data_IF_286579838898
#
_entry.id   IF_286579838898
#
_cell.length_a   1.000
_cell.length_b   1.000
_cell.length_c   1.000
_cell.angle_alpha   90.00
_cell.angle_beta   90.00
_cell.angle_gamma   90.00
#
_symmetry.space_group_name_H-M   'P 1'
#
loop_
_entity.id
_entity.type
_entity.pdbx_description
1 polymer ?
#
# COMPACT_ATOMS: atom_id res chain seq x y z
N UNK A 1 16.80 -12.09 -6.00
CA UNK A 1 14.89 -13.58 -5.83
C UNK A 1 13.77 -12.44 -6.14
N UNK A 2 12.38 -12.82 -6.10
CA UNK A 2 12.40 -11.57 -6.02
C UNK A 2 10.86 -11.14 -5.03
N UNK A 3 10.78 -9.91 -4.44
CA UNK A 3 10.12 -9.24 -3.31
C UNK A 3 8.59 -10.12 -3.72
N UNK A 4 7.86 -10.53 -2.54
CA UNK A 4 6.62 -11.28 -2.31
C UNK A 4 5.83 -9.96 -1.46
N UNK A 5 4.45 -9.84 -2.35
CA UNK A 5 3.55 -9.03 -1.40
C UNK A 5 2.24 -9.85 -1.72
N UNK A 6 1.66 -9.54 -0.14
CA UNK A 6 1.02 -10.44 0.65
C UNK A 6 0.04 -9.84 1.64
N UNK A 7 -1.08 -10.59 1.55
CA UNK A 7 -2.60 -10.10 2.14
C UNK A 7 -2.24 -10.35 3.67
N UNK A 8 -2.51 -9.18 4.35
CA UNK A 8 -2.63 -8.72 5.69
C UNK A 8 -3.50 -9.69 6.58
N UNK A 9 -4.50 -9.93 6.07
CA UNK A 9 -5.63 -10.77 6.49
C UNK A 9 -5.68 -12.04 6.50
N UNK A 10 -5.49 -12.51 4.38
CA UNK A 10 -5.82 -13.80 4.24
C UNK A 10 -4.26 -14.25 4.22
N UNK A 11 -3.27 -14.18 4.03
CA UNK A 11 -1.84 -14.62 3.87
C UNK A 11 -1.81 -15.20 2.12
N UNK A 12 -2.81 -14.51 1.17
CA UNK A 12 -2.86 -14.80 -0.26
C UNK A 12 -1.51 -13.82 -0.75
N UNK A 13 -0.60 -14.30 -1.82
CA UNK A 13 0.17 -13.74 -2.66
C UNK A 13 -0.76 -12.32 -3.88
N UNK A 14 -0.12 -11.22 -3.58
CA UNK A 14 -0.93 -10.01 -3.97
C UNK A 14 -0.37 -10.02 -5.70
N UNK A 15 1.31 -10.51 -5.19
CA UNK A 15 2.05 -9.94 -6.48
C UNK A 15 2.01 -11.44 -7.88
N UNK A 16 1.48 -11.18 -9.28
CA UNK A 16 1.38 -12.24 -10.21
C UNK A 16 2.31 -11.25 -11.16
N UNK A 17 3.35 -12.24 -11.52
CA UNK A 17 3.97 -11.34 -12.40
C UNK A 17 5.17 -10.55 -12.42
N UNK A 18 4.80 -9.43 -12.73
CA UNK A 18 5.81 -7.87 -12.63
C UNK A 18 4.63 -7.04 -12.25
N UNK A 19 3.65 -7.37 -11.65
CA UNK A 19 2.54 -6.29 -10.50
C UNK A 19 2.46 -7.07 -9.34
N UNK A 20 2.21 -6.19 -8.85
CA UNK A 20 1.21 -6.26 -7.47
C UNK A 20 -0.46 -5.79 -7.93
N UNK A 21 -1.48 -6.89 -7.73
CA UNK A 21 -2.64 -6.60 -8.45
C UNK A 21 -3.81 -6.47 -6.94
N UNK A 22 -4.44 -5.54 -7.28
CA UNK A 22 -5.40 -4.99 -6.44
C UNK A 22 -6.97 -4.67 -7.02
N UNK A 23 -8.13 -5.20 -5.98
CA UNK A 23 -9.39 -4.99 -6.16
C UNK A 23 -9.45 -3.62 -5.84
N UNK A 24 -10.23 -2.68 -6.44
CA UNK A 24 -10.56 -1.10 -5.97
C UNK A 24 -11.64 -0.76 -6.33
N UNK A 25 -12.30 -0.02 -5.69
CA UNK A 25 -13.36 1.05 -5.94
C UNK A 25 -13.40 2.75 -5.84
N UNK A 26 -13.58 3.52 -6.95
CA UNK A 26 -13.61 4.51 -6.86
C UNK A 26 -14.83 5.30 -5.95
N UNK A 27 -14.50 6.70 -6.05
CA UNK A 27 -15.82 7.37 -5.15
C UNK A 27 -17.32 7.49 -5.92
N UNK A 28 -17.21 6.78 -7.10
CA UNK A 28 -18.15 6.69 -8.02
C UNK A 28 -19.19 5.18 -7.98
N UNK A 29 -18.20 4.52 -6.60
CA UNK A 29 -18.53 3.33 -6.34
C UNK A 29 -18.25 1.89 -7.35
N UNK A 30 -17.85 2.55 -8.79
CA UNK A 30 -17.04 1.83 -9.83
C UNK A 30 -16.48 0.97 -9.05
N UNK A 31 -16.50 -0.64 -9.35
CA UNK A 31 -15.22 -1.64 -9.55
C UNK A 31 -13.91 -1.98 -10.82
N UNK A 32 -13.00 -2.25 -10.05
CA UNK A 32 -11.74 -2.13 -11.38
C UNK A 32 -10.68 -3.12 -10.32
N UNK A 33 -9.83 -3.67 -11.42
CA UNK A 33 -8.44 -3.72 -10.70
C UNK A 33 -7.00 -2.66 -11.28
N UNK A 34 -6.14 -2.72 -10.14
CA UNK A 34 -5.47 -2.06 -10.31
C UNK A 34 -3.96 -2.70 -10.25
N UNK A 35 -2.74 -2.60 -11.14
CA UNK A 35 -1.57 -3.31 -11.18
C UNK A 35 -0.57 -2.23 -10.99
N UNK A 36 -0.22 -2.50 -9.48
CA UNK A 36 1.03 -1.59 -9.25
C UNK A 36 2.41 -2.20 -9.84
N UNK A 37 3.11 -1.11 -9.96
CA UNK A 37 4.78 -1.70 -9.67
C UNK A 37 5.37 -2.24 -8.17
N UNK A 38 5.92 -3.53 -8.08
CA UNK A 38 6.72 -3.83 -6.65
C UNK A 38 7.76 -3.34 -6.21
N UNK A 39 8.46 -2.07 -7.35
CA UNK A 39 9.64 -1.74 -6.62
C UNK A 39 9.18 -0.41 -6.08
N UNK A 40 9.56 0.04 -4.31
CA UNK A 40 8.93 0.72 -3.54
C UNK A 40 9.55 1.90 -4.26
N UNK A 41 9.16 3.34 -3.99
CA UNK A 41 9.10 4.28 -4.98
C UNK A 41 8.65 4.23 -6.29
N UNK A 42 8.45 3.30 -7.20
CA UNK A 42 7.81 3.49 -8.63
C UNK A 42 6.27 3.37 -8.51
N UNK A 43 5.45 4.49 -8.62
CA UNK A 43 4.26 4.78 -8.88
C UNK A 43 3.38 4.52 -9.86
N UNK A 44 4.38 3.96 -11.21
CA UNK A 44 3.49 3.23 -11.99
C UNK A 44 2.45 2.35 -11.95
N UNK A 45 1.12 2.77 -12.71
CA UNK A 45 -0.06 1.89 -12.85
C UNK A 45 -0.67 1.44 -14.04
N UNK A 46 -1.39 0.31 -13.86
CA UNK A 46 -2.03 0.08 -14.83
C UNK A 46 -3.71 -0.21 -14.69
N UNK A 47 -4.50 0.16 -15.34
CA UNK A 47 -5.98 -0.19 -15.14
C UNK A 47 -6.61 -0.10 -16.33
N UNK A 48 -8.19 -0.22 -16.56
CA UNK A 48 -8.89 -1.13 -17.44
C UNK A 48 -8.71 0.96 -17.61
N UNK A 49 -8.62 1.26 -19.80
CA UNK A 49 -9.02 2.49 -19.94
C UNK A 49 -10.49 3.17 -19.73
N UNK A 50 -11.26 2.20 -19.32
CA UNK A 50 -12.74 3.21 -19.03
C UNK A 50 -12.95 3.24 -17.36
N UNK A 51 -11.92 3.12 -16.29
CA UNK A 51 -11.95 2.85 -15.09
C UNK A 51 -11.67 4.45 -15.11
N UNK A 52 -11.96 5.29 -14.61
CA UNK A 52 -11.29 6.77 -14.43
C UNK A 52 -11.27 6.90 -13.00
N UNK A 53 -10.30 7.79 -12.47
CA UNK A 53 -9.97 8.09 -11.38
C UNK A 53 -9.61 9.68 -11.54
N UNK A 54 -9.70 10.31 -10.94
CA UNK A 54 -9.43 11.99 -10.79
C UNK A 54 -8.62 11.76 -9.79
N UNK A 55 -7.80 13.16 -10.33
CA UNK A 55 -6.77 13.57 -9.32
C UNK A 55 -6.94 14.16 -7.89
N UNK A 56 -6.34 13.59 -6.77
CA UNK A 56 -7.03 14.02 -5.19
C UNK A 56 -8.06 13.24 -5.09
N UNK A 57 -8.83 11.89 -5.47
CA UNK A 57 -9.52 11.12 -5.45
C UNK A 57 -8.97 10.08 -4.32
N UNK A 58 -9.62 9.61 -3.20
CA UNK A 58 -9.17 8.99 -2.38
C UNK A 58 -9.70 7.36 -3.08
N UNK A 59 -9.13 6.29 -3.57
CA UNK A 59 -9.49 4.78 -3.76
C UNK A 59 -9.24 3.77 -2.84
N UNK A 60 -10.68 3.14 -2.73
CA UNK A 60 -10.37 2.15 -1.81
C UNK A 60 -10.19 0.81 -2.07
N UNK A 61 -9.00 0.17 -1.60
CA UNK A 61 -8.10 -1.29 -1.91
C UNK A 61 -8.58 -2.24 -1.42
N UNK A 62 -9.03 -3.55 -1.82
CA UNK A 62 -9.31 -4.45 -1.10
C UNK A 62 -7.97 -5.63 -1.84
N UNK A 63 -8.46 -7.10 -1.10
CA UNK A 63 -7.62 -8.02 -1.43
C UNK A 63 -8.51 -8.86 -2.10
N UNK A 64 -8.15 -9.23 -3.49
CA UNK A 64 -8.38 -9.74 -4.63
C UNK A 64 -8.70 -11.10 -4.14
N UNK A 65 -8.20 -11.51 -3.42
CA UNK A 65 -8.70 -13.14 -2.66
C UNK A 65 -9.49 -13.08 -2.03
N UNK A 66 -9.30 -12.40 -1.10
CA UNK A 66 -10.15 -12.34 -0.06
C UNK A 66 -11.47 -11.41 0.27
N UNK A 67 -11.38 -10.60 -0.50
CA UNK A 67 -12.01 -9.05 -0.82
C UNK A 67 -12.13 -8.46 0.14
N UNK A 68 -11.64 -8.48 1.57
CA UNK A 68 -11.45 -7.36 2.52
C UNK A 68 -10.73 -6.60 2.55
N UNK A 69 -10.97 -5.28 3.04
CA UNK A 69 -10.42 -3.75 2.86
C UNK A 69 -9.00 -3.82 3.26
N UNK A 70 -8.23 -3.09 2.97
CA UNK A 70 -6.45 -3.28 3.03
C UNK A 70 -6.44 -2.03 3.31
N UNK A 71 -7.15 -0.99 4.27
CA UNK A 71 -6.88 -0.02 4.80
C UNK A 71 -6.48 -0.34 6.03
N UNK A 72 -5.29 0.78 6.30
CA UNK A 72 -4.29 0.93 7.36
C UNK A 72 -5.14 1.36 8.37
N UNK A 73 -4.96 0.32 9.43
CA UNK A 73 -5.59 1.15 11.36
C UNK A 73 -5.01 2.51 11.53
N UNK A 74 -3.96 2.94 11.69
CA UNK A 74 -3.42 3.78 11.46
C UNK A 74 -3.54 5.47 10.92
N UNK A 75 -3.95 4.83 10.18
CA UNK A 75 -4.59 6.39 9.00
C UNK A 75 -5.07 6.21 8.00
N UNK A 76 -6.34 6.38 7.83
CA UNK A 76 -7.44 6.28 6.69
C UNK A 76 -7.25 6.67 5.09
N UNK A 77 -6.15 7.44 5.05
CA UNK A 77 -5.01 7.20 3.75
C UNK A 77 -4.41 6.49 3.00
N UNK A 78 -4.05 5.94 4.27
CA UNK A 78 -3.28 4.73 3.92
C UNK A 78 -3.86 3.52 3.47
N UNK A 79 -3.16 2.64 2.54
CA UNK A 79 -3.16 0.94 2.55
C UNK A 79 -1.79 0.30 3.52
N UNK A 80 -2.26 -0.92 3.69
CA UNK A 80 -1.37 -2.12 4.24
C UNK A 80 -1.21 -3.12 3.40
N UNK A 81 0.02 -3.02 2.97
CA UNK A 81 0.42 -4.91 2.99
C UNK A 81 1.44 -5.27 3.67
N UNK A 82 1.95 -6.67 2.86
CA UNK A 82 3.12 -7.25 3.75
C UNK A 82 3.89 -7.38 2.82
N UNK A 83 5.40 -7.00 2.69
CA UNK A 83 6.38 -7.31 1.80
C UNK A 83 7.22 -8.29 2.46
N UNK A 84 7.60 -9.43 1.74
CA UNK A 84 8.78 -10.26 1.87
C UNK A 84 10.09 -10.13 1.01
N UNK A 85 10.75 -9.74 1.41
CA UNK A 85 12.54 -9.40 0.59
C UNK A 85 12.98 -10.84 0.22
N UNK A 86 14.11 -10.44 -0.38
CA UNK A 86 14.40 -11.40 -0.90
C UNK A 86 15.90 -12.63 -0.02
N UNK A 87 15.35 -11.81 1.36
CA UNK A 87 16.22 -12.23 2.99
C UNK A 87 15.64 -12.91 3.52
N UNK A 88 14.29 -13.49 3.16
CA UNK A 88 13.14 -13.65 3.56
C UNK A 88 12.48 -12.43 5.24
N UNK A 89 12.95 -11.35 4.93
CA UNK A 89 12.63 -10.14 5.81
C UNK A 89 10.98 -9.82 5.66
N UNK A 90 10.37 -9.61 6.79
CA UNK A 90 9.09 -9.35 6.78
C UNK A 90 9.39 -8.13 6.81
N UNK A 91 8.52 -6.79 5.87
CA UNK A 91 8.28 -5.80 6.24
C UNK A 91 6.67 -5.16 6.16
N UNK A 92 6.14 -4.57 7.00
CA UNK A 92 5.11 -3.76 6.52
C UNK A 92 5.25 -2.50 5.84
N UNK A 93 4.55 -2.70 4.49
CA UNK A 93 4.29 -1.43 3.49
C UNK A 93 2.59 -1.00 3.52
N UNK A 94 3.13 0.68 3.89
CA UNK A 94 1.98 1.48 4.01
C UNK A 94 2.54 2.12 2.77
N UNK A 95 1.15 2.77 1.84
CA UNK A 95 0.83 4.22 0.29
C UNK A 95 0.13 4.51 0.21
N UNK A 96 -0.17 5.74 -0.34
CA UNK A 96 -1.30 6.38 0.16
C UNK A 96 -2.54 5.96 -0.98
N UNK A 97 -3.80 5.70 -0.62
CA UNK A 97 -4.39 5.67 -1.85
C UNK A 97 -5.02 6.52 -2.61
N UNK A 98 -4.60 8.02 -2.14
CA UNK A 98 -4.91 9.26 -2.83
C UNK A 98 -4.46 8.91 -3.91
N UNK A 99 -5.13 9.13 -4.89
CA UNK A 99 -4.71 8.98 -6.51
C UNK A 99 -3.52 10.96 -6.93
N UNK A 100 -2.35 10.53 -7.51
CA UNK A 100 -1.72 11.18 -7.36
C UNK A 100 -0.66 11.64 -6.21
N UNK A 101 -1.09 10.78 -5.18
CA UNK A 101 -0.13 10.74 -4.00
C UNK A 101 1.14 9.94 -3.84
N UNK A 102 1.97 10.57 -4.30
CA UNK A 102 3.36 9.51 -4.09
C UNK A 102 4.16 9.42 -2.71
N UNK A 103 3.65 8.74 -1.93
CA UNK A 103 3.86 8.23 -0.50
C UNK A 103 3.96 6.45 -0.49
N UNK A 104 5.42 5.71 0.11
CA UNK A 104 5.17 4.80 0.23
C UNK A 104 6.26 4.73 1.70
N UNK A 105 5.75 4.18 2.73
CA UNK A 105 6.41 3.85 3.71
C UNK A 105 6.73 2.52 3.94
N UNK A 106 8.33 1.91 4.15
CA UNK A 106 8.91 0.51 4.37
C UNK A 106 9.41 0.31 6.16
N UNK A 107 7.85 -0.19 6.86
CA UNK A 107 8.09 -0.49 8.27
C UNK A 107 9.14 -2.01 8.37
N UNK A 108 10.17 -1.98 9.33
CA UNK A 108 10.96 -3.21 10.00
C UNK A 108 11.37 -3.00 11.12
N UNK A 109 11.87 -3.73 11.65
CA UNK A 109 12.77 -4.12 12.85
C UNK A 109 13.68 -2.53 13.20
N UNK A 110 14.13 -2.12 11.79
CA UNK A 110 15.65 -1.96 11.73
C UNK A 110 14.91 0.31 11.63
N UNK A 111 13.62 -0.06 11.45
CA UNK A 111 13.05 1.13 11.49
C UNK A 111 11.78 1.45 10.55
N UNK A 112 11.81 2.93 10.17
CA UNK A 112 10.79 3.33 8.89
C UNK A 112 11.49 3.97 7.95
N UNK A 113 11.66 3.38 6.48
CA UNK A 113 11.72 3.85 5.14
C UNK A 113 10.92 4.27 4.55
N UNK A 114 11.08 5.88 4.34
CA UNK A 114 9.94 7.11 3.71
C UNK A 114 11.00 7.23 2.19
N UNK A 115 9.62 7.02 1.10
CA UNK A 115 9.68 6.97 -0.41
C UNK A 115 9.22 7.47 -1.06
N UNK A 116 9.35 8.75 -2.08
CA UNK A 116 8.03 9.71 -2.97
C UNK A 116 8.11 11.33 -2.47
N UNK A 117 7.62 11.91 -3.36
CA UNK A 117 7.67 13.31 -3.29
C UNK A 117 6.59 13.96 -2.26
N UNK A 118 5.66 13.07 -1.62
CA UNK A 118 4.05 13.42 -0.78
C UNK A 118 4.80 12.73 0.66
N UNK A 119 5.84 12.03 0.92
CA UNK A 119 6.57 11.35 1.89
C UNK A 119 6.33 11.97 2.92
N UNK A 120 6.50 13.44 3.36
CA UNK A 120 6.48 14.21 4.41
C UNK A 120 5.08 14.13 4.99
N UNK A 121 3.93 14.02 4.19
CA UNK A 121 2.22 14.24 4.11
C UNK A 121 2.18 13.24 6.00
N UNK A 122 2.83 12.42 6.15
CA UNK A 122 2.21 11.19 7.08
C UNK A 122 3.67 11.07 8.27
N UNK A 123 3.44 12.15 9.16
CA UNK A 123 4.40 12.66 10.01
C UNK A 123 4.54 11.60 11.20
N UNK A 124 3.60 10.88 11.73
CA UNK A 124 3.81 9.49 12.33
C UNK A 124 5.01 8.59 12.20
N UNK A 125 5.05 7.98 10.70
CA UNK A 125 6.45 7.66 10.48
C UNK A 125 7.67 8.19 11.09
N UNK A 126 7.64 9.54 11.36
CA UNK A 126 9.09 10.09 11.56
C UNK A 126 8.97 10.33 12.99
N UNK A 127 7.98 10.02 13.60
CA UNK A 127 7.62 10.04 15.55
C UNK A 127 8.91 8.80 15.75
N UNK A 128 9.48 8.79 16.91
CA UNK A 128 10.58 7.33 17.16
C UNK A 128 9.80 6.60 17.60
N UNK A 129 9.95 5.58 17.69
CA UNK A 129 9.79 4.05 17.92
C UNK A 129 9.03 3.96 19.31
N UNK A 130 9.78 4.70 20.33
CA UNK A 130 9.08 4.89 21.38
C UNK A 130 7.61 5.44 21.31
N UNK A 131 6.75 6.58 20.64
CA UNK A 131 5.63 6.98 20.57
C UNK A 131 5.00 5.72 19.42
N UNK A 132 5.47 5.04 18.51
CA UNK A 132 4.50 4.23 17.67
C UNK A 132 3.94 3.36 18.61
N UNK A 133 4.68 2.98 19.48
CA UNK A 133 4.00 1.71 20.28
C UNK A 133 2.92 2.52 21.23
N UNK A 134 2.61 3.77 21.41
CA UNK A 134 1.68 4.19 22.16
C UNK A 134 0.42 4.06 21.41
N UNK A 135 0.61 4.27 19.79
CA UNK A 135 -0.72 4.07 18.97
C UNK A 135 -1.22 2.62 18.84
N UNK A 136 -0.40 1.69 19.05
CA UNK A 136 -1.04 0.42 18.96
C UNK A 136 -1.39 0.07 20.59
N UNK A 137 -1.91 0.43 21.20
CA UNK A 137 -3.42 0.50 22.38
C UNK A 137 -4.70 0.87 21.91
#
# INVERSE_FOLDING_TARGET
MENYFICPHCRGHLKVGEFIIFRIRNQEREKGLLLLHPEIGNYSSIKHPHFRIKEGERIDFFCPICMQSLDAAMDENLVHVIMVDEKDKVHDIYFSRIAGEQSTYQVSEEGVRATGEHSYRYTYFKMSDDMIRFLKK
#
